data_IF_636450728943
#
_entry.id   IF_636450728943
#
_cell.length_a   1.000
_cell.length_b   1.000
_cell.length_c   1.000
_cell.angle_alpha   90.00
_cell.angle_beta   90.00
_cell.angle_gamma   90.00
#
_symmetry.space_group_name_H-M   'P 1'
#
loop_
_entity.id
_entity.type
_entity.pdbx_description
1 polymer ?
#
# COMPACT_ATOMS: atom_id res chain seq x y z
N UNK A 1 7.36 -25.38 -0.20
CA UNK A 1 7.95 -24.19 0.43
C UNK A 1 8.22 -23.71 1.55
N UNK A 2 9.09 -23.57 2.37
CA UNK A 2 8.94 -23.24 3.82
C UNK A 2 8.81 -21.60 3.66
N UNK A 3 7.44 -20.98 4.29
CA UNK A 3 7.18 -19.74 4.64
C UNK A 3 8.13 -19.26 5.96
N UNK A 4 9.56 -19.09 5.82
CA UNK A 4 10.21 -18.31 6.98
C UNK A 4 9.51 -17.90 8.24
N UNK A 5 9.61 -18.52 9.25
CA UNK A 5 8.94 -18.37 10.35
C UNK A 5 8.55 -16.37 10.41
N UNK A 6 7.20 -16.10 10.47
CA UNK A 6 6.96 -15.08 10.68
C UNK A 6 7.28 -14.67 12.08
N UNK A 7 7.83 -13.79 12.41
CA UNK A 7 7.74 -13.39 13.36
C UNK A 7 6.50 -12.82 14.34
N UNK A 8 6.76 -12.95 15.65
CA UNK A 8 5.04 -12.54 16.26
C UNK A 8 5.20 -11.22 16.32
N UNK A 9 4.02 -10.61 16.91
CA UNK A 9 3.66 -9.54 17.03
C UNK A 9 4.52 -8.88 18.01
N UNK A 10 4.95 -9.30 19.15
CA UNK A 10 6.26 -9.09 20.47
C UNK A 10 7.31 -9.10 19.91
N UNK A 11 7.48 -9.99 18.59
CA UNK A 11 8.83 -9.38 18.43
C UNK A 11 9.64 -8.81 17.11
N UNK A 12 8.49 -8.38 16.32
CA UNK A 12 8.40 -6.67 15.31
C UNK A 12 8.31 -5.88 16.46
N UNK A 13 7.02 -5.60 17.42
CA UNK A 13 7.51 -4.71 18.50
C UNK A 13 8.70 -3.90 19.18
N UNK A 14 9.36 -5.20 19.92
CA UNK A 14 11.04 -4.91 20.12
C UNK A 14 12.04 -4.56 19.07
N UNK A 15 11.71 -4.37 17.94
CA UNK A 15 12.65 -4.37 16.83
C UNK A 15 12.66 -3.05 16.92
N UNK A 16 14.26 -2.30 16.35
CA UNK A 16 14.04 -0.53 16.13
C UNK A 16 13.38 -0.23 15.34
N UNK A 17 12.63 0.78 15.30
CA UNK A 17 11.90 1.68 14.38
C UNK A 17 12.20 1.26 12.70
N UNK A 18 11.94 -0.12 11.98
CA UNK A 18 12.47 -0.57 10.63
C UNK A 18 11.40 -0.28 10.01
N UNK A 19 11.55 0.92 9.16
CA UNK A 19 10.50 1.25 8.02
C UNK A 19 10.99 0.64 7.23
N UNK A 20 9.82 -0.17 6.14
CA UNK A 20 10.60 -1.05 5.36
C UNK A 20 10.25 -0.25 3.07
N UNK A 21 10.48 0.60 2.98
CA UNK A 21 9.97 0.49 1.45
C UNK A 21 10.97 0.47 0.13
N UNK A 22 10.62 0.01 -0.99
CA UNK A 22 11.63 0.16 -1.91
C UNK A 22 10.65 0.29 -2.93
N UNK A 23 11.30 0.77 -3.84
CA UNK A 23 10.91 1.75 -5.41
C UNK A 23 11.25 1.13 -6.45
N UNK A 24 10.54 0.30 -7.63
CA UNK A 24 10.84 -0.10 -8.78
C UNK A 24 10.57 1.18 -9.48
N UNK A 25 11.91 1.25 -10.56
CA UNK A 25 11.65 1.60 -11.44
C UNK A 25 10.89 0.99 -12.80
N UNK A 26 9.77 0.55 -12.79
CA UNK A 26 9.52 -0.13 -13.83
C UNK A 26 8.93 0.92 -15.12
N UNK A 27 8.51 2.03 -15.05
CA UNK A 27 7.69 3.32 -15.42
C UNK A 27 8.75 4.53 -15.14
N UNK A 28 9.57 5.65 -15.16
CA UNK A 28 9.71 6.91 -14.99
C UNK A 28 8.13 7.64 -15.04
N UNK A 29 7.41 7.85 -14.76
CA UNK A 29 6.59 8.81 -14.43
C UNK A 29 7.29 9.68 -14.02
N UNK A 30 6.87 11.01 -14.41
CA UNK A 30 7.45 12.43 -14.50
C UNK A 30 7.63 12.93 -13.02
N UNK A 31 6.14 13.17 -12.31
CA UNK A 31 5.99 13.67 -11.36
C UNK A 31 6.28 12.93 -10.10
N UNK A 32 5.18 11.54 -9.84
CA UNK A 32 5.93 10.15 -8.61
C UNK A 32 6.34 10.11 -8.52
N UNK A 33 8.07 10.14 -9.59
CA UNK A 33 9.50 9.67 -9.18
C UNK A 33 9.83 10.66 -8.94
N UNK A 34 9.68 11.63 -8.90
CA UNK A 34 10.25 12.82 -8.47
C UNK A 34 9.90 12.93 -6.45
N UNK A 35 8.90 12.38 -6.07
CA UNK A 35 8.60 12.38 -4.81
C UNK A 35 9.13 11.35 -4.09
N UNK A 36 9.42 10.34 -4.61
CA UNK A 36 10.20 8.64 -4.44
C UNK A 36 11.57 9.31 -3.97
N UNK A 37 12.51 9.99 -4.88
CA UNK A 37 13.64 10.14 -4.93
C UNK A 37 13.69 11.67 -4.21
N UNK A 38 13.16 12.72 -3.39
CA UNK A 38 12.91 13.11 -2.09
C UNK A 38 12.84 12.44 -1.32
N UNK A 39 12.04 11.62 -1.12
CA UNK A 39 11.61 11.14 0.04
C UNK A 39 12.94 9.79 0.32
N UNK A 40 13.49 9.19 -0.58
CA UNK A 40 14.73 8.62 -0.49
C UNK A 40 16.18 9.58 -0.01
N UNK A 41 15.96 10.53 -0.56
CA UNK A 41 17.33 11.67 0.09
C UNK A 41 16.76 12.19 1.70
N UNK A 42 15.18 12.23 2.11
CA UNK A 42 15.44 12.56 3.08
C UNK A 42 15.32 11.58 4.35
N UNK A 43 15.27 10.20 3.90
CA UNK A 43 15.08 9.09 4.58
C UNK A 43 16.63 8.44 5.03
N UNK A 44 17.09 9.06 4.00
CA UNK A 44 18.74 8.15 3.94
C UNK A 44 19.53 8.83 5.46
N UNK A 45 19.32 9.59 5.88
CA UNK A 45 19.78 10.09 7.15
C UNK A 45 19.50 9.14 8.42
N UNK A 46 18.63 8.21 8.41
CA UNK A 46 18.11 7.23 9.52
C UNK A 46 18.46 6.18 9.72
N UNK A 47 19.31 5.27 10.27
CA UNK A 47 19.85 3.96 10.39
C UNK A 47 18.54 2.48 10.31
N UNK A 48 17.69 3.24 11.07
CA UNK A 48 16.55 2.63 11.26
C UNK A 48 15.77 2.34 10.77
N UNK A 49 15.66 3.37 8.97
CA UNK A 49 14.87 3.34 7.61
C UNK A 49 15.62 2.55 6.77
N UNK A 50 14.79 1.61 6.22
CA UNK A 50 15.59 0.93 5.05
C UNK A 50 14.71 1.30 3.71
N UNK A 51 14.94 2.03 3.28
CA UNK A 51 14.22 3.02 2.14
C UNK A 51 15.25 2.26 0.84
N UNK A 52 15.36 1.57 0.21
CA UNK A 52 16.51 1.30 -1.07
C UNK A 52 15.83 1.20 -2.54
N UNK A 53 16.27 1.54 -3.18
CA UNK A 53 15.96 1.24 -5.12
C UNK A 53 16.35 -0.22 -5.06
N UNK A 54 15.53 -1.00 -5.13
CA UNK A 54 15.93 -2.75 -6.12
C UNK A 54 15.34 -2.97 -7.45
N UNK A 55 16.08 -3.85 -7.82
CA UNK A 55 15.22 -4.39 -9.28
C UNK A 55 14.56 -5.63 -9.04
N UNK A 56 13.80 -5.97 -9.67
CA UNK A 56 12.77 -6.92 -9.70
C UNK A 56 13.28 -8.42 -10.15
N UNK A 57 14.30 -8.67 -9.55
CA UNK A 57 14.82 -10.18 -9.18
C UNK A 57 14.33 -11.02 -8.22
N UNK A 58 14.12 -12.10 -8.81
CA UNK A 58 13.27 -13.26 -7.57
C UNK A 58 13.77 -13.21 -5.55
N UNK A 59 15.29 -13.24 -6.02
CA UNK A 59 15.86 -13.25 -4.92
C UNK A 59 15.93 -11.23 -4.13
N UNK A 60 15.71 -10.31 -4.48
CA UNK A 60 15.27 -8.93 -4.59
C UNK A 60 13.75 -9.06 -3.56
N UNK A 61 12.64 -9.77 -4.19
CA UNK A 61 11.53 -10.21 -4.19
C UNK A 61 10.98 -11.12 -3.10
N UNK A 62 12.21 -11.65 -2.16
CA UNK A 62 12.42 -12.74 -1.27
C UNK A 62 12.73 -11.53 -0.42
N UNK A 63 14.01 -11.12 -0.26
CA UNK A 63 14.57 -10.35 0.43
C UNK A 63 13.28 -9.34 1.06
N UNK A 64 12.90 -8.64 0.00
CA UNK A 64 12.03 -7.69 0.42
C UNK A 64 10.78 -7.96 1.10
N UNK A 65 10.25 -9.06 1.15
CA UNK A 65 9.07 -9.68 1.62
C UNK A 65 9.87 -10.27 3.18
N UNK A 66 11.39 -10.74 3.20
CA UNK A 66 11.38 -10.85 4.57
C UNK A 66 11.64 -9.52 5.26
N UNK A 67 12.38 -8.44 4.20
CA UNK A 67 12.47 -7.59 4.87
C UNK A 67 10.88 -6.42 5.67
N UNK A 68 10.25 -6.83 5.11
CA UNK A 68 8.55 -6.71 5.14
C UNK A 68 7.85 -6.99 6.22
N UNK A 69 8.05 -8.42 6.68
CA UNK A 69 7.96 -9.34 7.60
C UNK A 69 8.59 -8.91 9.25
N UNK A 70 9.85 -8.40 9.49
CA UNK A 70 10.48 -8.26 10.26
C UNK A 70 10.33 -6.59 11.06
N UNK A 71 9.19 -5.82 9.93
CA UNK A 71 9.27 -4.67 9.61
C UNK A 71 8.27 -3.99 10.84
N UNK A 72 8.27 -2.71 11.37
CA UNK A 72 7.22 -2.33 12.20
C UNK A 72 5.92 -2.06 11.04
N UNK A 73 6.35 -0.97 10.26
CA UNK A 73 5.97 -0.34 9.16
C UNK A 73 6.28 0.14 7.56
N UNK A 74 5.45 -0.28 7.12
CA UNK A 74 5.81 -0.41 5.84
C UNK A 74 5.40 1.16 4.85
N UNK A 75 6.51 1.48 4.19
CA UNK A 75 6.69 2.87 3.44
C UNK A 75 5.78 2.38 2.15
N UNK A 76 4.77 2.74 1.71
CA UNK A 76 4.01 3.35 0.60
C UNK A 76 4.14 4.55 -0.52
N UNK A 77 4.87 5.46 -0.83
CA UNK A 77 4.26 6.47 -1.36
C UNK A 77 3.64 6.15 -2.69
N UNK A 78 2.73 6.93 -3.19
CA UNK A 78 2.14 6.66 -4.15
C UNK A 78 2.98 7.01 -5.49
N UNK A 79 2.60 6.26 -6.78
CA UNK A 79 3.29 6.02 -7.96
C UNK A 79 4.03 4.69 -7.96
N UNK A 80 3.52 3.88 -6.77
CA UNK A 80 3.23 2.16 -6.92
C UNK A 80 2.75 2.15 -7.67
N UNK A 81 2.77 1.80 -8.92
CA UNK A 81 1.80 1.55 -10.47
C UNK A 81 0.55 0.31 -10.01
N UNK A 82 -0.31 0.66 -10.26
CA UNK A 82 -1.33 -0.50 -9.41
C UNK A 82 -1.41 -2.15 -9.97
N UNK A 83 -0.53 -2.05 -10.53
CA UNK A 83 0.35 -3.62 -11.22
C UNK A 83 1.60 -3.87 -10.15
N UNK A 84 2.13 -2.63 -8.97
CA UNK A 84 3.31 -3.37 -7.88
C UNK A 84 2.59 -3.66 -6.75
N UNK A 85 2.75 -5.01 -6.65
CA UNK A 85 1.63 -5.50 -5.63
C UNK A 85 2.06 -5.07 -3.92
N UNK A 86 3.35 -4.49 -4.03
CA UNK A 86 3.83 -3.93 -2.52
C UNK A 86 3.09 -3.88 -1.31
N UNK A 87 1.59 -2.97 -1.78
CA UNK A 87 0.51 -2.82 -0.44
C UNK A 87 0.12 -4.11 -0.38
N UNK A 88 -0.36 -4.64 -1.35
CA UNK A 88 -0.63 -6.37 -0.91
C UNK A 88 0.22 -6.81 -0.29
N UNK A 89 1.63 -7.11 -0.61
CA UNK A 89 2.94 -7.52 0.03
C UNK A 89 2.75 -7.33 1.80
N UNK A 90 3.17 -5.99 1.58
CA UNK A 90 3.40 -5.48 3.03
C UNK A 90 1.76 -5.99 3.93
N UNK A 91 0.33 -5.71 3.45
CA UNK A 91 -0.62 -6.46 4.16
C UNK A 91 -0.33 -7.85 4.20
N UNK A 92 -0.38 -8.72 3.80
CA UNK A 92 0.04 -10.27 3.47
C UNK A 92 1.40 -10.64 4.50
N UNK A 93 2.22 -9.67 4.65
CA UNK A 93 3.39 -9.68 5.68
C UNK A 93 3.21 -8.92 6.72
N UNK A 94 1.59 -8.99 6.86
CA UNK A 94 1.34 -8.15 8.45
C UNK A 94 2.57 -7.02 9.12
N UNK A 95 2.71 -5.90 7.97
CA UNK A 95 3.64 -5.03 8.21
C UNK A 95 2.17 -3.90 8.37
N UNK A 96 2.57 -2.34 8.94
CA UNK A 96 1.64 -1.54 8.87
C UNK A 96 1.89 -1.10 7.70
N UNK A 97 1.28 -0.51 6.98
CA UNK A 97 1.15 0.24 5.74
C UNK A 97 1.61 2.09 6.09
N UNK A 98 2.14 2.59 5.54
CA UNK A 98 2.33 4.12 5.78
C UNK A 98 2.08 4.53 4.37
N UNK A 99 1.11 5.02 3.91
CA UNK A 99 0.76 5.57 2.54
C UNK A 99 0.63 7.26 2.88
N UNK A 100 1.87 7.43 1.53
CA UNK A 100 2.38 8.77 1.19
C UNK A 100 1.85 8.81 -0.33
N UNK A 101 0.61 9.25 -0.08
CA UNK A 101 -0.50 10.07 -1.10
C UNK A 101 -1.54 10.81 -0.88
N UNK A 102 -1.98 12.06 -1.52
CA UNK A 102 -2.85 12.93 -1.53
C UNK A 102 -4.44 12.72 -1.94
N UNK A 103 -4.06 11.60 -3.19
CA UNK A 103 -5.12 10.89 -4.43
C UNK A 103 -5.24 9.65 -4.56
N UNK A 104 -4.49 8.77 -3.76
CA UNK A 104 -4.64 7.54 -3.79
C UNK A 104 -5.95 6.76 -4.06
N UNK A 105 -6.75 6.14 -4.66
CA UNK A 105 -7.51 5.24 -4.40
C UNK A 105 -6.90 3.69 -4.19
N UNK A 106 -7.48 3.28 -3.33
CA UNK A 106 -6.91 1.73 -2.55
C UNK A 106 -7.72 0.42 -3.00
N UNK A 107 -7.19 -0.45 -3.07
CA UNK A 107 -7.84 -1.69 -3.54
C UNK A 107 -9.12 -2.24 -2.46
N UNK A 108 -10.25 -2.50 -2.63
CA UNK A 108 -11.14 -2.88 -1.85
C UNK A 108 -11.58 -1.84 -1.05
N UNK A 109 -11.52 -0.90 -0.85
CA UNK A 109 -11.63 0.63 0.19
C UNK A 109 -13.05 0.48 0.33
N UNK A 110 -14.06 -0.06 -0.82
CA UNK A 110 -15.51 -0.05 -0.42
C UNK A 110 -16.24 -1.13 0.19
N UNK A 111 -15.49 -1.95 1.15
CA UNK A 111 -15.15 -2.53 1.81
C UNK A 111 -14.65 -2.71 2.95
N UNK A 112 -13.25 -2.37 2.97
CA UNK A 112 -12.17 -2.26 4.07
C UNK A 112 -12.04 -0.87 4.48
N UNK A 113 -11.96 -0.92 5.46
CA UNK A 113 -11.49 0.54 6.14
C UNK A 113 -10.03 0.62 6.26
N UNK A 114 -8.73 1.49 5.45
CA UNK A 114 -7.57 1.13 5.77
C UNK A 114 -7.58 2.17 6.92
N UNK A 115 -8.18 3.23 7.40
CA UNK A 115 -7.89 3.94 8.54
C UNK A 115 -7.44 2.58 9.63
N UNK A 116 -7.97 1.96 9.96
CA UNK A 116 -8.13 1.15 10.89
C UNK A 116 -7.24 0.58 11.07
N UNK A 117 -6.13 0.12 10.33
CA UNK A 117 -4.94 -0.58 9.75
C UNK A 117 -3.69 0.04 9.08
N UNK A 118 -3.74 1.23 9.05
CA UNK A 118 -2.81 2.03 7.96
C UNK A 118 -2.81 3.32 8.31
N UNK A 119 -1.85 4.20 8.31
CA UNK A 119 -1.47 5.25 8.21
C UNK A 119 -1.17 6.10 7.17
N UNK A 120 -1.84 7.15 7.19
CA UNK A 120 -2.33 8.21 6.00
C UNK A 120 -1.01 9.39 6.08
N UNK A 121 -0.30 9.95 5.36
CA UNK A 121 0.40 11.27 4.87
C UNK A 121 0.01 11.80 3.66
N UNK A 122 0.14 13.17 3.86
CA UNK A 122 0.20 13.87 2.43
C UNK A 122 1.48 13.83 2.31
N UNK A 123 1.75 14.37 0.79
CA UNK A 123 3.05 14.70 0.40
C UNK A 123 3.82 15.87 1.04
N UNK A 124 2.57 16.54 1.16
CA UNK A 124 3.76 17.75 1.85
C UNK A 124 4.41 17.47 3.50
N UNK A 125 3.36 16.95 4.31
CA UNK A 125 4.17 16.19 5.55
C UNK A 125 5.13 15.40 5.40
N UNK A 126 4.65 14.34 4.17
CA UNK A 126 5.94 13.37 4.09
C UNK A 126 7.28 13.68 4.30
N UNK A 127 7.01 15.02 3.21
CA UNK A 127 8.50 15.62 2.43
C UNK A 127 8.85 16.59 3.31
N UNK A 128 8.27 17.17 4.74
CA UNK A 128 8.63 17.54 5.90
C UNK A 128 9.86 16.76 6.79
N UNK A 129 11.40 17.34 7.03
CA UNK A 129 12.32 16.33 7.16
C UNK A 129 11.94 15.89 8.77
N UNK A 130 11.85 14.94 9.09
CA UNK A 130 12.16 14.18 10.63
C UNK A 130 10.46 14.43 10.92
N UNK A 131 9.92 14.82 10.50
CA UNK A 131 8.17 14.88 10.59
C UNK A 131 7.61 13.48 10.69
N UNK A 132 7.22 12.53 9.73
CA UNK A 132 6.81 11.27 9.47
C UNK A 132 7.73 10.65 10.50
N UNK A 133 8.68 10.70 10.31
CA UNK A 133 10.14 9.77 11.04
C UNK A 133 9.82 9.94 12.45
N UNK A 134 9.51 11.30 13.11
CA UNK A 134 9.50 11.49 14.77
C UNK A 134 8.10 10.61 14.83
N UNK A 135 6.95 11.13 13.85
CA UNK A 135 5.74 10.37 14.62
C UNK A 135 5.11 8.93 14.11
N UNK A 136 6.30 8.85 13.78
CA UNK A 136 6.41 6.76 13.54
C UNK A 136 6.99 6.55 14.75
N UNK A 137 8.29 7.23 15.46
CA UNK A 137 8.87 6.53 16.78
C UNK A 137 8.15 6.51 17.69
N UNK A 138 7.09 7.85 17.73
CA UNK A 138 6.28 7.99 18.82
C UNK A 138 4.91 7.74 19.05
N UNK A 139 4.94 6.77 18.06
CA UNK A 139 3.76 5.94 17.93
C UNK A 139 2.91 5.12 18.64
N UNK A 140 1.74 5.24 19.49
CA UNK A 140 1.58 3.98 20.96
C UNK A 140 1.55 3.04 20.33
N UNK A 141 2.24 1.99 21.18
CA UNK A 141 2.55 0.63 21.28
C UNK A 141 1.01 -0.24 21.05
N UNK A 142 0.16 0.99 21.76
CA UNK A 142 -1.55 -0.22 21.96
C UNK A 142 -2.16 0.14 20.84
N UNK A 143 -2.42 1.33 20.32
CA UNK A 143 -2.66 1.12 18.63
C UNK A 143 -2.22 0.95 17.97
N UNK A 144 -0.97 0.39 17.48
CA UNK A 144 -0.06 -0.30 16.45
C UNK A 144 -0.25 -1.72 16.73
N UNK A 145 -0.45 -2.68 18.14
CA UNK A 145 -1.07 -3.50 18.18
C UNK A 145 -2.73 -4.08 17.67
N UNK A 146 -3.49 -2.98 17.92
CA UNK A 146 -5.04 -2.51 17.46
C UNK A 146 -4.75 -2.82 16.05
N UNK A 147 -4.13 -2.13 15.46
CA UNK A 147 -3.96 -2.14 13.95
C UNK A 147 -2.72 -2.95 13.05
N UNK A 148 -2.43 -4.16 13.72
CA UNK A 148 -2.11 -5.39 13.59
C UNK A 148 -2.88 -6.42 13.58
N UNK A 149 -3.78 -6.37 14.65
CA UNK A 149 -4.61 -7.40 14.86
C UNK A 149 -5.33 -7.23 13.46
N UNK A 150 -5.90 -5.74 13.43
CA UNK A 150 -7.11 -6.06 12.31
C UNK A 150 -6.15 -6.21 11.00
N UNK A 151 -5.20 -5.78 10.76
CA UNK A 151 -4.14 -6.24 9.77
C UNK A 151 -4.37 -7.72 9.15
N UNK A 152 -4.08 -8.66 10.61
CA UNK A 152 -4.18 -10.16 10.39
C UNK A 152 -5.49 -10.24 10.06
N UNK A 153 -6.55 -9.77 10.44
CA UNK A 153 -7.78 -10.27 9.81
C UNK A 153 -8.19 -10.43 8.84
N UNK A 154 -7.42 -9.13 8.15
CA UNK A 154 -7.76 -8.59 6.61
C UNK A 154 -7.04 -9.09 5.74
N UNK A 155 -6.01 -9.92 6.02
CA UNK A 155 -5.10 -10.45 5.02
C UNK A 155 -5.25 -11.39 3.82
N UNK A 156 -6.02 -11.81 4.66
CA UNK A 156 -6.52 -12.97 3.32
C UNK A 156 -7.27 -12.66 2.32
N UNK A 157 -8.10 -11.36 2.29
CA UNK A 157 -8.78 -10.38 0.98
C UNK A 157 -7.77 -10.45 -0.09
N UNK A 158 -6.08 -10.09 0.51
CA UNK A 158 -5.27 -9.93 0.00
C UNK A 158 -4.33 -11.35 -0.84
N UNK A 159 -4.74 -12.43 -0.84
CA UNK A 159 -4.31 -13.26 -0.81
C UNK A 159 -4.93 -14.20 -2.13
N UNK A 160 -4.06 -14.38 -3.52
CA UNK A 160 -4.84 -14.73 -4.44
C UNK A 160 -4.43 -16.05 -4.49
N UNK A 161 -5.26 -16.94 -4.11
CA UNK A 161 -5.42 -18.85 -4.09
C UNK A 161 -5.94 -19.42 -5.20
N UNK A 162 -5.57 -20.86 -5.36
CA UNK A 162 -5.67 -21.82 -6.39
C UNK A 162 -6.43 -23.15 -5.81
N UNK A 163 -6.95 -23.58 -5.59
CA UNK A 163 -8.53 -22.65 -6.09
C UNK A 163 -8.40 -21.53 -5.77
N UNK A 164 -9.58 -20.86 -6.18
CA UNK A 164 -10.57 -19.75 -5.12
C UNK A 164 -11.11 -19.83 -4.04
N UNK A 165 -10.36 -19.20 -2.63
CA UNK A 165 -11.34 -19.81 -1.05
C UNK A 165 -12.38 -18.22 -0.99
N UNK A 166 -13.48 -18.64 -0.24
CA UNK A 166 -14.20 -17.50 0.09
C UNK A 166 -13.63 -16.76 0.69
N UNK A 167 -13.72 -15.34 0.18
CA UNK A 167 -12.91 -14.11 1.08
C UNK A 167 -11.94 -13.99 0.58
N UNK A 168 -11.52 -14.24 -0.35
CA UNK A 168 -10.47 -14.40 -0.70
C UNK A 168 -9.96 -12.75 -1.98
N UNK A 169 -8.35 -12.90 -2.37
CA UNK A 169 -8.47 -11.71 -3.38
C UNK A 169 -9.08 -12.01 -4.60
N UNK A 170 -9.56 -13.03 -4.91
CA UNK A 170 -10.14 -13.02 -6.36
C UNK A 170 -11.60 -13.12 -5.86
N UNK A 171 -12.30 -13.17 -4.83
CA UNK A 171 -13.83 -12.88 -4.60
C UNK A 171 -14.11 -10.97 -3.84
N UNK A 172 -13.04 -10.49 -3.46
CA UNK A 172 -12.98 -9.36 -3.19
C UNK A 172 -12.72 -8.48 -5.25
N UNK A 173 -12.40 -9.02 -5.15
CA UNK A 173 -11.99 -8.82 -7.13
C UNK A 173 -13.35 -8.10 -7.60
N UNK A 174 -14.12 -9.57 -7.71
CA UNK A 174 -15.76 -9.68 -8.14
C UNK A 174 -16.68 -9.16 -7.28
N UNK A 175 -16.32 -8.94 -6.10
CA UNK A 175 -17.51 -8.03 -5.54
C UNK A 175 -16.90 -6.68 -5.91
N UNK A 176 -15.92 -5.58 -6.05
CA UNK A 176 -15.86 -4.34 -6.35
C UNK A 176 -15.93 -4.06 -7.89
N UNK A 177 -16.02 -5.21 -9.04
CA UNK A 177 -16.48 -5.31 -10.31
C UNK A 177 -18.23 -5.01 -10.08
N UNK A 178 -18.72 -5.99 -9.31
CA UNK A 178 -19.95 -6.11 -9.64
C UNK A 178 -20.58 -4.15 -8.74
N UNK A 179 -19.55 -3.87 -7.95
CA UNK A 179 -19.78 -2.64 -7.32
C UNK A 179 -19.70 -1.61 -8.44
N UNK A 180 -18.71 -1.31 -9.03
CA UNK A 180 -18.75 -0.75 -9.94
C UNK A 180 -19.37 -0.37 -11.14
N UNK A 181 -19.96 -1.66 -11.89
CA UNK A 181 -20.73 -2.61 -13.05
C UNK A 181 -22.02 -1.11 -13.54
N UNK A 182 -22.55 -0.88 -12.25
CA UNK A 182 -24.28 0.13 -12.74
C UNK A 182 -23.87 1.02 -12.75
N UNK A 183 -23.18 1.91 -12.37
CA UNK A 183 -22.15 3.34 -12.43
C UNK A 183 -21.64 3.26 -14.07
N UNK A 184 -21.06 2.37 -14.44
CA UNK A 184 -20.28 2.03 -15.72
C UNK A 184 -21.38 2.16 -16.95
N UNK A 185 -22.42 0.91 -16.77
CA UNK A 185 -23.24 0.42 -17.58
C UNK A 185 -24.29 1.96 -17.80
N UNK A 186 -24.80 2.68 -16.48
CA UNK A 186 -25.72 3.98 -16.44
C UNK A 186 -24.68 4.60 -17.80
N UNK A 187 -23.76 5.23 -17.35
CA UNK A 187 -22.68 5.68 -18.00
C UNK A 187 -22.56 5.58 -19.54
N UNK A 188 -22.51 4.40 -19.93
CA UNK A 188 -22.59 3.77 -20.82
C UNK A 188 -23.71 3.89 -21.96
N UNK A 189 -24.91 3.61 -21.31
CA UNK A 189 -26.15 4.22 -21.69
C UNK A 189 -26.71 5.36 -22.15
N UNK A 190 -25.92 6.23 -20.97
CA UNK A 190 -26.24 7.33 -21.63
C UNK A 190 -25.75 7.98 -22.83
N UNK A 191 -24.15 7.71 -23.14
CA UNK A 191 -23.11 8.00 -23.90
C UNK A 191 -23.51 7.35 -25.15
N UNK A 192 -24.69 5.93 -25.29
CA UNK A 192 -25.32 5.68 -26.26
C UNK A 192 -26.55 6.19 -27.35
N UNK A 193 -27.21 6.77 -26.02
CA UNK A 193 -28.30 7.95 -26.78
C UNK A 193 -28.30 9.15 -26.99
N UNK A 194 -27.19 9.85 -26.10
CA UNK A 194 -26.73 11.16 -27.18
C UNK A 194 -26.46 11.48 -27.91
N UNK A 195 -26.38 12.14 -29.29
CA UNK A 195 -25.48 11.84 -30.60
C UNK A 195 -24.97 13.03 -30.44
N UNK A 196 -24.56 14.16 -29.21
CA UNK A 196 -23.79 15.05 -28.61
C UNK A 196 -23.26 14.62 -27.15
N UNK A 197 -21.75 14.47 -27.52
CA UNK A 197 -21.63 14.00 -25.77
C UNK A 197 -21.67 15.20 -24.88
N UNK A 198 -22.15 15.27 -23.74
CA UNK A 198 -22.21 16.07 -22.40
C UNK A 198 -21.49 16.96 -22.95
N UNK A 199 -21.38 18.71 -22.99
CA UNK A 199 -20.38 19.81 -23.06
C UNK A 199 -19.68 19.90 -21.90
N UNK A 200 -20.28 19.71 -21.05
CA UNK A 200 -19.35 19.54 -19.50
C UNK A 200 -18.12 18.51 -19.40
N UNK A 201 -18.44 17.51 -20.04
CA UNK A 201 -16.77 16.38 -20.15
C UNK A 201 -16.11 17.00 -20.75
N UNK A 202 -15.95 18.04 -21.74
CA UNK A 202 -15.20 18.18 -22.84
C UNK A 202 -13.72 19.61 -22.10
N UNK A 203 -14.13 19.50 -20.61
CA UNK A 203 -13.46 19.93 -19.93
C UNK A 203 -12.75 18.92 -18.52
N UNK A 204 -11.19 18.68 -19.28
CA UNK A 204 -10.32 18.02 -17.90
C UNK A 204 -9.15 17.66 -19.07
#
# INVERSE_FOLDING_TARGET
MGMGKTKCCCDKWLSPLNIFGTHLPRTFRKDEGIVRLKLAKILAGYEDVHYERSVATGENIKASSQGMRSSKFCLHPAGDTPSSCRLFDAIVSHCVPVIVSDQIELPFEDEIDYTRFSIFYSFKEALEPGYMVKQLRDFPKEKWMEMWRHLKNISHHFEFQYPPKKEDAVNMLWRQVKHKLPAVKLATHRSRRMKIPDWWQRKR
#
